data_IF_414659700902
#
_entry.id   IF_414659700902
#
_cell.length_a   1.000
_cell.length_b   1.000
_cell.length_c   1.000
_cell.angle_alpha   90.00
_cell.angle_beta   90.00
_cell.angle_gamma   90.00
#
_symmetry.space_group_name_H-M   'P 1'
#
loop_
_entity.id
_entity.type
_entity.pdbx_description
1 polymer ?
#
# COMPACT_ATOMS: atom_id res chain seq x y z
N UNK A 1 -6.40 6.39 29.46
CA UNK A 1 -5.63 6.76 28.03
C UNK A 1 -6.59 5.83 27.20
N UNK A 2 -6.80 7.42 26.12
CA UNK A 2 -7.56 7.30 24.97
C UNK A 2 -6.70 5.93 23.94
N UNK A 3 -6.87 5.00 23.84
CA UNK A 3 -6.39 4.60 23.17
C UNK A 3 -6.60 5.04 20.89
N UNK A 4 -6.24 5.97 20.92
CA UNK A 4 -6.22 6.39 19.34
C UNK A 4 -6.08 5.42 18.13
N UNK A 5 -7.52 5.19 17.98
CA UNK A 5 -7.44 4.16 16.68
C UNK A 5 -6.77 4.64 15.63
N UNK A 6 -5.68 4.02 14.51
CA UNK A 6 -4.40 4.41 13.87
C UNK A 6 -5.79 3.52 12.74
N UNK A 7 -6.53 4.51 11.98
CA UNK A 7 -7.50 3.91 10.67
C UNK A 7 -6.68 4.34 9.23
N UNK A 8 -7.85 4.04 8.14
CA UNK A 8 -6.97 4.17 6.75
C UNK A 8 -6.82 5.47 6.29
N UNK A 9 -7.27 6.41 7.00
CA UNK A 9 -7.20 7.90 7.35
C UNK A 9 -5.36 7.93 7.09
N UNK A 10 -5.19 8.17 9.26
CA UNK A 10 -4.01 8.46 9.18
C UNK A 10 -2.82 7.48 8.47
N UNK A 11 -3.00 6.06 8.19
CA UNK A 11 -2.06 5.57 7.20
C UNK A 11 -2.14 6.20 5.81
N UNK A 12 -2.72 6.93 4.91
CA UNK A 12 -3.06 7.02 3.75
C UNK A 12 -2.28 8.52 3.99
N UNK A 13 -2.13 9.63 5.51
CA UNK A 13 -1.55 11.01 5.49
C UNK A 13 0.18 10.50 5.92
N UNK A 14 0.36 9.23 6.29
CA UNK A 14 1.92 9.21 7.09
C UNK A 14 2.26 8.16 5.76
N UNK A 15 1.97 7.58 5.20
CA UNK A 15 2.34 7.15 3.88
C UNK A 15 2.79 8.21 2.68
N UNK A 16 1.91 9.01 2.64
CA UNK A 16 2.31 10.12 1.57
C UNK A 16 3.22 10.82 2.31
N UNK A 17 3.42 11.47 3.50
CA UNK A 17 4.40 11.66 4.14
C UNK A 17 5.91 11.05 3.77
N UNK A 18 5.44 9.94 3.80
CA UNK A 18 6.34 8.87 3.46
C UNK A 18 7.48 9.03 2.01
N UNK A 19 6.43 9.00 1.25
CA UNK A 19 6.57 8.62 -0.38
C UNK A 19 7.60 10.74 -0.67
N UNK A 20 7.24 11.87 0.30
CA UNK A 20 7.39 12.59 0.12
C UNK A 20 9.40 12.99 0.22
N UNK A 21 9.62 11.79 1.00
CA UNK A 21 11.76 11.74 1.53
C UNK A 21 11.80 11.03 0.31
N UNK A 22 11.14 11.04 -1.23
CA UNK A 22 11.94 10.21 -2.11
C UNK A 22 11.32 8.80 -1.85
N UNK A 23 10.76 8.23 -3.42
CA UNK A 23 10.39 6.48 -3.57
C UNK A 23 11.81 5.46 -3.28
N UNK A 24 11.44 4.67 -2.16
CA UNK A 24 12.27 3.37 -1.96
C UNK A 24 11.98 2.69 -1.30
N UNK A 25 11.58 1.11 -1.85
CA UNK A 25 11.11 0.09 -1.38
C UNK A 25 11.16 -0.56 -0.34
N UNK A 26 12.74 -0.89 -0.30
CA UNK A 26 12.77 -1.16 1.33
C UNK A 26 13.13 -0.38 2.68
N UNK A 27 12.80 0.78 2.32
CA UNK A 27 12.13 2.22 3.16
C UNK A 27 10.88 1.85 3.70
N UNK A 28 10.03 1.94 2.63
CA UNK A 28 8.46 2.05 2.47
C UNK A 28 8.17 0.91 3.09
N UNK A 29 8.87 -0.45 3.08
CA UNK A 29 8.53 -1.94 3.32
C UNK A 29 8.81 -1.40 4.95
N UNK A 30 10.20 -0.88 5.31
CA UNK A 30 10.87 -1.13 6.79
C UNK A 30 9.75 -0.39 7.63
N UNK A 31 9.63 0.78 7.26
CA UNK A 31 8.62 2.11 7.81
C UNK A 31 7.23 1.41 7.66
N UNK A 32 6.55 0.39 6.97
CA UNK A 32 5.39 -0.41 7.26
C UNK A 32 5.11 -1.04 8.47
N UNK A 33 6.70 -2.09 8.39
CA UNK A 33 7.02 -3.25 9.50
C UNK A 33 6.75 -2.05 11.06
N UNK A 34 7.18 -1.16 11.08
CA UNK A 34 7.47 -0.41 12.33
C UNK A 34 5.93 0.05 12.68
N UNK A 35 5.35 1.02 11.79
CA UNK A 35 4.08 1.35 11.87
C UNK A 35 3.12 -0.04 12.31
N UNK A 36 3.51 -1.04 11.73
CA UNK A 36 2.50 -2.04 12.16
C UNK A 36 3.17 -2.81 13.55
N UNK A 37 3.99 -2.78 13.85
CA UNK A 37 4.55 -4.17 15.36
C UNK A 37 4.47 -2.89 16.20
N UNK A 38 4.46 -1.38 16.29
CA UNK A 38 4.35 -0.77 17.49
C UNK A 38 2.90 -0.48 17.92
N UNK A 39 1.90 -0.55 16.36
CA UNK A 39 0.71 -0.13 17.12
C UNK A 39 -0.15 -0.96 16.49
N UNK A 40 0.08 -2.51 17.00
CA UNK A 40 -0.75 -3.52 16.83
C UNK A 40 -1.99 -3.89 17.34
N UNK A 41 -2.14 -3.30 18.61
CA UNK A 41 -3.03 -3.21 19.51
C UNK A 41 -4.03 -2.09 18.46
N UNK A 42 -3.69 -0.83 18.10
CA UNK A 42 -4.70 0.08 17.81
C UNK A 42 -4.73 0.35 16.20
N UNK A 43 -4.53 -0.73 15.22
CA UNK A 43 -4.97 -0.69 13.85
C UNK A 43 -6.51 -1.45 14.30
N UNK A 44 -6.95 -0.52 13.15
CA UNK A 44 -8.24 -1.25 12.58
C UNK A 44 -7.95 -2.88 11.36
N UNK A 45 -8.31 -3.63 11.16
CA UNK A 45 -8.34 -4.51 10.90
C UNK A 45 -7.75 -4.34 9.35
N UNK A 46 -8.20 -3.75 8.48
CA UNK A 46 -7.96 -3.10 7.07
C UNK A 46 -6.62 -2.37 7.23
N UNK A 47 -6.56 -1.44 8.29
CA UNK A 47 -4.97 -0.87 8.88
C UNK A 47 -3.89 -2.31 8.73
N UNK A 48 -4.40 -3.31 9.64
CA UNK A 48 -3.44 -4.38 9.25
C UNK A 48 -2.85 -4.87 8.19
N UNK A 49 -3.88 -4.90 7.35
CA UNK A 49 -4.00 -5.62 5.78
C UNK A 49 -3.21 -4.82 5.31
N UNK A 50 -3.55 -3.74 4.97
CA UNK A 50 -2.71 -2.64 4.36
C UNK A 50 -1.10 -2.32 4.45
N UNK A 51 -0.63 -2.28 5.83
CA UNK A 51 0.37 -2.64 6.17
C UNK A 51 1.51 -3.75 5.64
N UNK A 52 0.42 -4.96 5.92
CA UNK A 52 0.98 -6.37 5.45
C UNK A 52 1.24 -6.01 3.98
N UNK A 53 0.49 -5.21 3.07
CA UNK A 53 0.71 -6.03 1.76
C UNK A 53 2.59 -4.87 1.59
N UNK A 54 2.33 -3.72 2.16
CA UNK A 54 3.30 -2.13 2.28
C UNK A 54 4.42 -3.17 2.30
N UNK A 55 4.83 -4.18 3.66
CA UNK A 55 5.87 -4.42 4.02
C UNK A 55 6.32 -5.77 3.39
N UNK A 56 5.79 -6.24 2.63
CA UNK A 56 5.70 -7.19 1.89
C UNK A 56 6.27 -7.03 0.37
N UNK A 57 5.94 -5.85 -0.30
CA UNK A 57 6.88 -5.13 -1.23
C UNK A 57 8.40 -5.27 -1.68
N UNK A 58 9.25 -5.70 -0.52
CA UNK A 58 10.79 -6.02 -0.48
C UNK A 58 11.01 -7.63 -0.36
N UNK A 59 10.26 -8.33 -0.37
CA UNK A 59 9.79 -9.58 -0.04
C UNK A 59 9.25 -10.19 -1.65
N UNK A 60 8.03 -9.44 -1.97
CA UNK A 60 7.65 -10.40 -2.88
C UNK A 60 6.50 -9.45 -4.37
N UNK A 61 7.73 -9.37 -4.96
CA UNK A 61 7.41 -8.30 -6.00
C UNK A 61 5.57 -8.41 -6.86
N UNK A 62 5.17 -9.56 -6.44
CA UNK A 62 3.85 -9.12 -6.71
C UNK A 62 2.94 -7.93 -5.92
N UNK A 63 3.81 -7.21 -4.83
CA UNK A 63 3.01 -6.59 -3.95
C UNK A 63 3.77 -5.37 -4.58
N UNK A 64 4.84 -5.23 -5.37
CA UNK A 64 5.53 -4.18 -5.73
C UNK A 64 4.45 -2.98 -6.27
N UNK A 65 4.33 -1.99 -5.66
CA UNK A 65 3.31 -0.91 -6.32
C UNK A 65 4.89 0.16 -7.00
N UNK A 66 4.33 1.19 -8.07
CA UNK A 66 5.05 2.35 -8.68
C UNK A 66 4.88 3.12 -7.56
N UNK A 67 5.76 4.27 -7.47
CA UNK A 67 5.75 5.38 -6.75
C UNK A 67 4.10 6.49 -7.40
N UNK A 68 3.76 6.12 -8.36
CA UNK A 68 2.34 6.56 -8.60
C UNK A 68 1.29 6.09 -7.93
N UNK A 69 1.34 4.94 -7.97
CA UNK A 69 0.42 3.68 -7.55
C UNK A 69 0.13 3.56 -5.75
N UNK A 70 1.43 4.01 -5.16
CA UNK A 70 1.48 4.43 -3.61
C UNK A 70 0.92 5.92 -3.17
N UNK A 71 1.33 6.55 -4.60
CA UNK A 71 0.78 8.15 -4.50
C UNK A 71 -1.03 7.91 -4.82
N UNK A 72 -1.64 7.22 -5.53
CA UNK A 72 -2.96 6.91 -5.74
C UNK A 72 -3.04 5.95 -4.50
N UNK A 73 -2.85 5.00 -3.98
CA UNK A 73 -3.15 4.27 -2.26
C UNK A 73 -3.41 5.40 -1.92
N UNK A 74 -2.26 6.61 -1.43
CA UNK A 74 -2.31 7.18 -0.04
C UNK A 74 -3.53 8.22 -0.55
N UNK A 75 -3.90 8.71 -1.64
CA UNK A 75 -5.18 9.68 -1.65
C UNK A 75 -6.53 8.75 -1.48
N UNK A 76 -6.15 7.78 -2.12
CA UNK A 76 -7.68 7.02 -1.88
C UNK A 76 -8.35 6.43 -0.28
N UNK A 77 -6.99 6.30 0.54
CA UNK A 77 -7.21 5.78 1.78
C UNK A 77 -7.80 7.35 2.50
N UNK A 78 -6.86 8.17 2.66
CA UNK A 78 -7.42 10.09 3.19
C UNK A 78 -8.62 10.57 2.53
N UNK A 79 -9.34 10.39 1.37
CA UNK A 79 -10.42 10.18 0.61
C UNK A 79 -11.47 9.09 1.53
N UNK A 80 -11.01 8.90 1.94
CA UNK A 80 -12.12 6.89 2.84
C UNK A 80 -12.43 6.76 1.67
N UNK A 81 -11.91 6.02 0.82
CA UNK A 81 -12.24 5.32 -0.27
C UNK A 81 -12.19 3.71 -0.07
N UNK A 82 -13.38 2.68 -0.14
CA UNK A 82 -13.42 1.45 0.29
C UNK A 82 -12.21 0.99 -0.67
N UNK A 83 -11.17 0.06 -0.51
CA UNK A 83 -10.05 -1.47 -0.77
C UNK A 83 -9.68 -0.27 -1.77
N UNK A 84 -8.80 0.50 -1.79
CA UNK A 84 -7.65 0.75 -2.20
C UNK A 84 -6.58 -0.07 -3.44
N UNK A 85 -6.12 -0.95 -2.32
CA UNK A 85 -4.98 -2.36 -2.79
C UNK A 85 -6.32 -3.12 -4.07
N UNK A 86 -7.06 -3.83 -3.48
CA UNK A 86 -8.04 -4.31 -4.17
C UNK A 86 -8.18 -3.33 -6.15
N UNK A 87 -8.23 -2.36 -5.85
CA UNK A 87 -8.60 -1.06 -7.23
C UNK A 87 -7.14 -1.43 -7.94
N UNK A 88 -6.10 -1.62 -7.17
CA UNK A 88 -4.54 -1.15 -7.90
C UNK A 88 -4.80 -2.86 -8.20
N UNK A 89 -4.91 -3.80 -7.98
CA UNK A 89 -4.74 -4.99 -8.25
C UNK A 89 -5.17 -5.10 -9.66
N UNK A 90 -6.89 -5.03 -9.32
CA UNK A 90 -7.54 -5.47 -10.49
C UNK A 90 -7.06 -5.08 -11.57
N UNK A 91 -6.04 -3.41 -11.40
CA UNK A 91 -5.54 -3.44 -12.56
C UNK A 91 -4.46 -3.70 -13.43
N UNK A 92 -3.52 -4.47 -12.82
CA UNK A 92 -2.22 -5.17 -13.07
C UNK A 92 -3.11 -6.58 -13.93
N UNK A 93 -4.63 -7.12 -13.15
CA UNK A 93 -5.05 -8.03 -13.79
C UNK A 93 -5.77 -8.08 -14.92
N UNK A 94 -6.08 -6.39 -15.44
CA UNK A 94 -6.55 -5.66 -16.38
C UNK A 94 -5.99 -5.38 -17.76
N UNK A 95 -4.55 -5.11 -17.31
CA UNK A 95 -3.45 -5.41 -18.62
C UNK A 95 -3.65 -6.49 -19.62
N UNK A 96 -3.84 -6.64 -20.57
CA UNK A 96 -4.21 -7.39 -21.39
C UNK A 96 -2.75 -8.04 -21.70
N UNK A 97 -2.92 -9.44 -22.10
CA UNK A 97 -2.14 -10.13 -22.41
C UNK A 97 -1.16 -9.51 -23.60
N UNK A 98 -0.21 -9.27 -23.89
CA UNK A 98 0.05 -8.03 -25.51
C UNK A 98 0.23 -9.50 -26.50
N UNK A 99 0.23 -9.40 -27.61
CA UNK A 99 -0.08 -10.43 -28.02
C UNK A 99 1.13 -11.44 -28.39
N UNK A 100 1.64 -12.30 -28.09
CA UNK A 100 2.32 -13.50 -28.60
C UNK A 100 1.69 -13.78 -29.97
N UNK A 101 1.88 -12.96 -30.95
CA UNK A 101 1.15 -13.51 -32.29
C UNK A 101 2.63 -13.99 -32.86
N UNK A 102 2.80 -15.31 -32.24
CA UNK A 102 4.10 -15.84 -33.34
C UNK A 102 3.49 -16.12 -34.69
N UNK A 103 2.94 -15.61 -35.28
CA UNK A 103 2.96 -16.22 -37.20
C UNK A 103 4.84 -16.74 -37.74
N UNK A 104 4.80 -17.56 -37.50
CA UNK A 104 5.38 -18.50 -38.54
C UNK A 104 5.64 -20.20 -38.87
#
# INVERSE_FOLDING_TARGET
MQNKTIDEQVIGEALKSELKKGYDIARLSSWAFDVYSNNIRSLTTYSKELLQYLFRMEDDPQFEYTEDELYEISEMLIKGKKDPIKKIHDRHQQKPKVENNERK
#
